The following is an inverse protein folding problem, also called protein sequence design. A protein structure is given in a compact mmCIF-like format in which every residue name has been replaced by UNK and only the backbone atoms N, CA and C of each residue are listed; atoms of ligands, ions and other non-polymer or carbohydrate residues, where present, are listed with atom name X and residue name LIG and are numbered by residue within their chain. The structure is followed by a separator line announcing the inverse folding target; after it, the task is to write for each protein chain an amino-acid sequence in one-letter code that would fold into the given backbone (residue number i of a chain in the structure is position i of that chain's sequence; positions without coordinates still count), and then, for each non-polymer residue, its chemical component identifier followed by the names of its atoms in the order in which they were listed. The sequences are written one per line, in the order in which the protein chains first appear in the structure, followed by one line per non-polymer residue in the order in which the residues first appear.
data_IF_101107843807
#
_entry.id   IF_101107843807
#
_cell.length_a   1.000
_cell.length_b   1.000
_cell.length_c   1.000
_cell.angle_alpha   90.00
_cell.angle_beta   90.00
_cell.angle_gamma   90.00
#
_symmetry.space_group_name_H-M   'P 1'
#
loop_
_entity.id
_entity.type
_entity.pdbx_description
1 polymer ?
#
# COMPACT_ATOMS: atom_id res chain seq x y z
N UNK A 1 11.52 -12.76 -8.98
CA UNK A 1 11.46 -12.06 -8.16
C UNK A 1 11.40 -10.30 -8.76
N UNK A 2 11.14 -9.84 -7.72
CA UNK A 2 11.30 -8.11 -8.66
C UNK A 2 11.38 -7.04 -7.10
N UNK A 3 12.17 -6.46 -7.34
CA UNK A 3 12.21 -5.24 -6.24
C UNK A 3 10.74 -4.18 -6.58
N UNK A 4 10.44 -3.90 -5.50
CA UNK A 4 9.15 -2.68 -5.31
C UNK A 4 9.84 -1.42 -4.17
N UNK A 5 9.27 -0.90 -4.87
CA UNK A 5 9.35 0.52 -3.45
C UNK A 5 7.74 1.14 -3.56
N UNK A 6 7.24 1.23 -2.57
CA UNK A 6 5.54 0.91 -2.14
C UNK A 6 5.59 2.55 -1.40
N UNK A 7 4.44 3.65 -1.76
CA UNK A 7 4.06 4.34 -1.18
C UNK A 7 3.00 4.52 -0.56
N UNK A 8 2.68 4.92 0.69
CA UNK A 8 0.69 4.57 1.14
C UNK A 8 0.38 6.06 1.45
N UNK A 9 -0.34 7.12 1.03
CA UNK A 9 -0.60 8.02 1.74
C UNK A 9 -2.25 8.24 1.65
N UNK A 10 -2.75 9.03 2.48
CA UNK A 10 -3.90 9.22 2.22
C UNK A 10 -3.93 11.24 2.35
N UNK A 11 -5.37 11.43 1.45
CA UNK A 11 -5.56 13.00 2.39
C UNK A 11 -6.09 12.92 3.44
N UNK A 12 -5.88 13.79 4.63
CA UNK A 12 -6.05 13.98 6.51
C UNK A 12 -6.40 15.56 6.34
N UNK A 13 -7.46 16.31 6.13
CA UNK A 13 -7.70 17.63 6.92
C UNK A 13 -7.27 18.33 5.74
N UNK A 14 -6.99 18.13 4.21
CA UNK A 14 -6.40 19.33 3.22
C UNK A 14 -4.54 18.87 3.45
N UNK A 15 -3.85 18.04 3.80
CA UNK A 15 -2.66 17.90 3.67
C UNK A 15 -2.42 16.03 3.01
N UNK A 16 -1.93 16.30 2.17
CA UNK A 16 -1.54 14.48 1.54
C UNK A 16 -0.73 13.74 2.81
N UNK A 17 -0.64 12.98 3.21
CA UNK A 17 0.21 12.53 4.41
C UNK A 17 0.52 10.98 4.02
N UNK A 18 1.73 10.76 3.99
CA UNK A 18 2.23 9.46 3.97
C UNK A 18 2.52 8.99 4.81
N UNK A 19 2.02 7.81 5.38
CA UNK A 19 1.71 6.44 6.42
C UNK A 19 2.73 5.58 6.31
N UNK A 20 2.93 5.37 5.16
CA UNK A 20 4.10 4.41 4.67
C UNK A 20 4.87 4.57 3.29
N UNK A 21 6.33 4.83 3.48
CA UNK A 21 7.57 4.15 2.44
C UNK A 21 8.22 3.27 2.52
N UNK A 22 8.57 2.44 1.81
CA UNK A 22 9.59 1.28 2.11
C UNK A 22 9.92 0.81 0.59
N UNK A 23 10.94 0.18 0.48
CA UNK A 23 11.50 -0.62 -0.26
C UNK A 23 11.55 -2.29 0.24
N UNK A 24 11.06 -3.26 -1.04
CA UNK A 24 11.56 -4.76 -0.67
C UNK A 24 12.03 -5.04 -1.45
N UNK A 25 12.99 -6.04 -1.84
CA UNK A 25 14.06 -6.46 -2.48
C UNK A 25 13.94 -7.89 -2.59
N UNK A 26 13.77 -8.54 -4.48
CA UNK A 26 13.49 -9.92 -4.29
C UNK A 26 12.50 -10.51 -3.67
N UNK A 27 11.24 -10.00 -3.80
CA UNK A 27 9.74 -10.77 -2.90
C UNK A 27 9.17 -11.13 -4.61
N UNK A 28 8.22 -11.95 -4.35
CA UNK A 28 6.77 -12.63 -5.03
C UNK A 28 5.70 -11.30 -4.55
N UNK A 29 5.33 -11.28 -5.69
CA UNK A 29 3.57 -10.58 -4.97
C UNK A 29 2.76 -10.88 -3.77
N UNK A 30 2.97 -12.26 -3.52
CA UNK A 30 2.44 -12.88 -2.57
C UNK A 30 3.26 -12.44 -0.83
N UNK A 31 5.00 -11.97 -1.04
CA UNK A 31 5.38 -11.19 -0.35
C UNK A 31 5.56 -9.73 0.36
N UNK A 32 5.09 -9.30 -1.42
CA UNK A 32 4.87 -7.53 -1.37
C UNK A 32 3.00 -7.72 -0.28
N UNK A 33 2.46 -8.94 -0.75
CA UNK A 33 0.94 -7.86 -0.18
C UNK A 33 1.33 -8.03 1.41
N UNK A 34 1.59 -9.30 1.71
CA UNK A 34 1.75 -9.66 3.31
C UNK A 34 2.75 -8.38 3.86
N UNK A 35 3.76 -7.76 3.27
CA UNK A 35 4.72 -6.58 3.33
C UNK A 35 3.68 -5.56 3.50
N UNK A 36 2.88 -5.20 2.96
CA UNK A 36 2.14 -4.23 2.71
C UNK A 36 0.86 -4.12 3.87
N UNK A 37 0.64 -5.61 3.92
CA UNK A 37 -0.77 -5.77 4.74
C UNK A 37 -0.38 -5.21 6.28
N UNK A 38 0.47 -5.52 6.78
CA UNK A 38 1.42 -5.72 8.11
C UNK A 38 1.65 -3.66 8.14
N UNK A 39 2.07 -2.99 7.53
CA UNK A 39 2.35 -1.67 7.78
C UNK A 39 1.11 -0.89 7.36
N UNK A 40 -0.17 -1.23 6.80
CA UNK A 40 -1.43 -0.76 6.68
C UNK A 40 -2.04 -1.25 8.10
N UNK A 41 -1.61 -2.21 8.38
CA UNK A 41 -2.56 -2.68 9.92
C UNK A 41 -1.65 -1.40 11.23
N UNK A 42 -0.13 -1.07 10.77
CA UNK A 42 0.26 -0.30 12.35
C UNK A 42 -0.36 1.28 11.84
N UNK A 43 -0.55 1.61 10.16
CA UNK A 43 -1.58 2.76 10.29
C UNK A 43 -2.74 3.63 11.73
N UNK A 44 -2.06 4.64 12.66
CA UNK A 44 -2.73 4.61 13.61
C UNK A 44 -4.33 5.17 13.28
N UNK A 45 -5.68 4.54 13.89
CA UNK A 45 -7.17 5.08 13.39
C UNK A 45 -7.45 5.64 14.33
N UNK A 46 -7.80 6.94 14.00
CA UNK A 46 -9.01 8.06 13.91
C UNK A 46 -10.22 7.38 13.14
N UNK A 47 -11.58 7.24 13.26
CA UNK A 47 -12.20 7.45 12.52
C UNK A 47 -12.84 6.67 11.43
N UNK A 48 -12.44 7.78 10.50
CA UNK A 48 -12.70 7.63 8.88
C UNK A 48 -11.51 6.73 8.52
N UNK A 49 -10.33 6.69 8.48
CA UNK A 49 -9.11 6.08 8.36
C UNK A 49 -9.46 4.35 9.00
N UNK A 50 -10.14 4.25 9.78
CA UNK A 50 -10.27 2.56 10.38
C UNK A 50 -11.45 2.17 9.53
N UNK A 51 -12.31 2.55 8.66
CA UNK A 51 -13.00 2.00 7.79
C UNK A 51 -12.51 1.78 6.64
N UNK A 52 -11.76 2.88 6.05
CA UNK A 52 -10.63 2.73 4.96
C UNK A 52 -9.85 1.66 5.24
N UNK A 53 -9.04 1.34 6.12
CA UNK A 53 -8.15 0.47 6.13
C UNK A 53 -8.58 -0.96 6.87
N UNK A 54 -9.59 -1.29 7.22
CA UNK A 54 -10.38 -2.32 6.97
C UNK A 54 -10.78 -2.94 5.39
N UNK A 55 -11.61 -2.09 4.94
CA UNK A 55 -11.11 -2.03 3.16
C UNK A 55 -10.25 -2.34 2.06
N UNK A 56 -9.32 -1.37 2.53
CA UNK A 56 -7.96 -1.78 1.78
C UNK A 56 -7.10 -2.95 1.94
N UNK A 57 -7.19 -3.19 3.16
CA UNK A 57 -6.94 -4.72 3.90
C UNK A 57 -7.55 -6.09 3.02
N UNK A 58 -8.88 -5.61 2.94
CA UNK A 58 -9.68 -7.10 2.19
C UNK A 58 -9.23 -6.67 0.85
N UNK A 59 -8.64 -5.62 0.30
CA UNK A 59 -8.06 -5.22 -1.30
C UNK A 59 -7.18 -5.89 -1.60
N UNK A 60 -5.98 -5.54 -0.05
CA UNK A 60 -4.48 -6.45 -0.63
C UNK A 60 -4.64 -7.48 -0.32
N UNK A 61 -5.54 -8.61 0.33
CA UNK A 61 -5.64 -9.81 0.42
C UNK A 61 -6.17 -10.36 -0.37
N UNK A 62 -7.07 -10.09 -1.04
CA UNK A 62 -7.98 -10.61 -2.36
C UNK A 62 -7.05 -10.70 -3.91
N UNK A 63 -6.51 -9.00 -4.13
CA UNK A 63 -5.76 -8.92 -4.77
C UNK A 63 -5.11 -9.76 -5.87
N UNK A 64 -5.04 -9.90 -6.90
CA UNK A 64 -4.44 -11.24 -8.02
C UNK A 64 -3.27 -10.34 -9.02
N UNK A 65 -3.47 -9.34 -8.72
CA UNK A 65 -2.07 -8.36 -9.50
C UNK A 65 -1.35 -7.32 -8.72
N UNK A 66 -0.31 -6.50 -8.88
CA UNK A 66 -0.01 -5.25 -8.63
C UNK A 66 -1.09 -4.10 -8.53
N UNK A 67 -1.31 -4.34 -10.36
CA UNK A 67 -2.41 -3.37 -10.94
C UNK A 67 -3.88 -3.09 -10.61
N UNK A 68 -4.10 -4.72 -10.01
CA UNK A 68 -5.49 -4.51 -9.68
C UNK A 68 -5.55 -4.10 -8.32
N UNK A 69 -4.66 -4.74 -7.42
CA UNK A 69 -4.68 -3.77 -6.20
C UNK A 69 -4.64 -2.43 -5.54
N UNK A 70 -3.58 -1.83 -6.95
CA UNK A 70 -2.90 -0.64 -6.92
C UNK A 70 -4.71 0.57 -7.14
N UNK A 71 -4.98 -0.29 -8.31
CA UNK A 71 -6.41 0.52 -8.83
C UNK A 71 -7.44 0.24 -7.64
N UNK A 72 -8.15 -0.69 -7.16
CA UNK A 72 -8.87 -0.73 -6.11
C UNK A 72 -8.68 -0.32 -4.75
N UNK A 73 -7.77 0.01 -4.28
CA UNK A 73 -7.41 1.07 -3.01
C UNK A 73 -7.60 2.42 -3.61
N UNK A 74 -6.89 2.65 -4.70
CA UNK A 74 -7.13 4.10 -5.46
C UNK A 74 -8.57 4.37 -5.52
N UNK A 75 -9.02 3.79 -6.02
CA UNK A 75 -10.61 4.33 -6.45
C UNK A 75 -11.66 4.03 -5.41
N UNK A 76 -11.42 2.64 -4.55
CA UNK A 76 -12.32 2.40 -3.13
C UNK A 76 -12.23 2.83 -2.18
N UNK A 77 -11.03 3.15 -2.01
CA UNK A 77 -10.75 3.65 -0.22
C UNK A 77 -9.90 5.32 -0.71
N UNK A 78 -9.91 6.16 0.63
CA UNK A 78 -9.34 7.23 0.73
C UNK A 78 -7.76 7.26 0.78
N UNK A 79 -6.97 6.02 0.79
CA UNK A 79 -5.56 5.96 0.82
C UNK A 79 -5.59 5.84 -0.64
N UNK A 80 -4.51 6.73 -0.89
CA UNK A 80 -3.48 6.40 -2.19
C UNK A 80 -2.61 5.38 -1.95
N UNK A 81 -2.25 4.51 -2.92
CA UNK A 81 -1.06 3.40 -2.90
C UNK A 81 -0.21 3.87 -4.65
N UNK A 82 1.37 3.74 -4.17
CA UNK A 82 1.94 3.78 -5.50
C UNK A 82 3.01 2.25 -5.26
N UNK A 83 2.95 2.03 -6.36
CA UNK A 83 3.79 0.50 -6.03
C UNK A 83 5.07 0.68 -7.11
N UNK A 84 6.25 0.55 -7.39
CA UNK A 84 6.85 1.05 -8.43
C UNK A 84 8.00 0.06 -8.72
N UNK A 85 8.12 -0.64 -9.87
CA UNK A 85 9.50 -1.50 -9.66
C UNK A 85 11.20 -0.84 -9.55
N UNK A 86 11.70 -1.28 -8.67
CA UNK A 86 12.79 -0.49 -7.91
C UNK A 86 13.85 -1.09 -9.16
N UNK A 87 13.78 -0.07 -9.92
CA UNK A 87 14.90 -0.53 -11.43
C UNK A 87 16.04 -0.18 -10.73
N UNK A 88 16.76 -1.03 -9.82
CA UNK A 88 18.28 -0.82 -9.85
C UNK A 88 18.56 0.51 -8.88
N UNK A 89 18.28 0.47 -7.59
CA UNK A 89 19.39 0.95 -6.57
C UNK A 89 20.44 0.64 -6.23
N UNK A 90 21.37 -0.24 -6.85
CA UNK A 90 22.60 -1.08 -6.05
C UNK A 90 23.43 0.61 -5.91
N UNK A 91 23.32 0.60 -4.36
CA UNK A 91 24.41 1.53 -3.80
C UNK A 91 25.35 0.16 -3.54
#
# INVERSE_FOLDING_TARGET
MKNYHVVISANEWLIDQVFVDFTKYDVSFSDLKTAILKRVGNICSVNRVNKNKVKAKQIIKNAKSIDEMTYQINTQTDFHIVVEEATGWQQ
#
